data_IF_520458434960
#
_entry.id   IF_520458434960
#
_cell.length_a   1.000
_cell.length_b   1.000
_cell.length_c   1.000
_cell.angle_alpha   90.00
_cell.angle_beta   90.00
_cell.angle_gamma   90.00
#
_symmetry.space_group_name_H-M   'P 1'
#
loop_
_entity.id
_entity.type
_entity.pdbx_description
1 polymer ?
#
# COMPACT_ATOMS: atom_id res chain seq x y z
N UNK A 1 23.65 45.28 20.17
CA UNK A 1 23.00 45.81 19.06
C UNK A 1 21.61 44.95 19.45
N UNK A 2 21.26 46.23 20.69
CA UNK A 2 20.30 47.25 19.95
C UNK A 2 19.50 47.33 18.74
N UNK A 3 18.14 47.51 18.70
CA UNK A 3 17.41 48.39 19.50
C UNK A 3 15.92 47.92 19.09
N UNK A 4 15.00 49.00 20.31
CA UNK A 4 13.64 49.39 20.02
C UNK A 4 12.68 48.65 18.79
N UNK A 5 11.45 48.16 19.49
CA UNK A 5 10.34 48.76 19.86
C UNK A 5 9.70 50.14 18.79
N UNK A 6 8.53 50.32 18.13
CA UNK A 6 7.38 51.13 18.28
C UNK A 6 6.16 50.64 17.47
N UNK A 7 5.14 50.18 17.78
CA UNK A 7 4.06 51.09 17.88
C UNK A 7 3.97 52.54 17.32
N UNK A 8 2.80 52.94 16.64
CA UNK A 8 2.31 53.99 15.87
C UNK A 8 0.93 54.18 15.95
N UNK A 9 0.55 55.14 16.74
CA UNK A 9 -0.44 55.93 16.96
C UNK A 9 -1.07 56.62 15.75
N UNK A 10 -2.35 56.40 15.19
CA UNK A 10 -2.93 57.41 14.24
C UNK A 10 -3.80 58.62 15.41
N UNK A 11 -3.66 59.71 14.83
CA UNK A 11 -4.64 60.78 15.33
C UNK A 11 -4.09 61.93 15.30
N UNK A 12 -4.27 62.76 14.28
CA UNK A 12 -5.56 63.85 14.57
C UNK A 12 -6.63 63.70 13.60
N UNK A 13 -7.88 64.42 14.00
CA UNK A 13 -8.89 64.75 12.97
C UNK A 13 -8.91 66.22 12.24
N UNK A 14 -8.40 66.58 11.36
CA UNK A 14 -9.63 68.05 10.64
C UNK A 14 -10.70 68.08 9.50
N UNK A 15 -11.01 68.43 9.08
CA UNK A 15 -12.74 69.03 8.28
C UNK A 15 -11.70 69.36 6.97
N UNK A 16 -12.03 69.01 6.07
CA UNK A 16 -12.24 69.48 4.49
C UNK A 16 -13.65 69.03 4.20
N UNK A 17 -14.87 69.98 4.41
CA UNK A 17 -15.93 70.04 4.00
C UNK A 17 -15.59 70.99 2.23
N UNK A 18 -15.78 70.78 1.18
CA UNK A 18 -16.98 69.56 0.67
C UNK A 18 -16.46 69.66 -0.81
N UNK A 19 -16.88 68.23 -1.27
CA UNK A 19 -16.96 68.69 -3.14
C UNK A 19 -17.85 69.52 -3.78
N UNK A 20 -17.97 70.53 -4.10
CA UNK A 20 -19.07 70.70 -5.42
C UNK A 20 -18.70 70.10 -6.58
N UNK A 21 -19.92 70.35 -7.38
CA UNK A 21 -20.13 69.56 -8.41
C UNK A 21 -19.25 68.40 -9.36
N UNK A 22 -20.36 67.57 -10.17
CA UNK A 22 -21.35 67.70 -10.85
C UNK A 22 -20.99 66.24 -11.69
N UNK A 23 -22.85 66.16 -11.68
CA UNK A 23 -23.41 65.60 -12.96
C UNK A 23 -22.39 63.73 -13.24
N UNK A 24 -23.30 62.40 -13.72
CA UNK A 24 -24.27 62.32 -14.78
C UNK A 24 -25.26 61.18 -14.91
N UNK A 25 -26.30 61.13 -14.92
CA UNK A 25 -26.90 60.30 -15.46
C UNK A 25 -27.32 58.49 -14.69
N UNK A 26 -28.46 58.38 -14.67
CA UNK A 26 -29.43 57.14 -14.91
C UNK A 26 -29.59 56.31 -13.92
N UNK A 27 -30.99 55.88 -13.72
CA UNK A 27 -32.08 55.59 -14.16
C UNK A 27 -32.23 54.38 -12.83
N UNK A 28 -32.81 53.34 -12.44
CA UNK A 28 -34.13 53.47 -11.98
C UNK A 28 -35.01 52.52 -11.14
N UNK A 29 -35.79 52.88 -10.15
CA UNK A 29 -36.72 51.98 -9.99
C UNK A 29 -36.63 50.75 -8.93
N UNK A 30 -37.29 50.77 -8.14
CA UNK A 30 -37.61 49.00 -8.09
C UNK A 30 -37.16 48.45 -6.65
N UNK A 31 -37.17 48.60 -5.28
CA UNK A 31 -37.07 47.52 -4.17
C UNK A 31 -37.82 47.33 -3.33
N UNK A 32 -39.23 46.98 -3.62
CA UNK A 32 -40.22 46.65 -2.83
C UNK A 32 -40.94 45.24 -3.43
N UNK A 33 -40.43 43.97 -3.43
CA UNK A 33 -41.00 43.11 -4.05
C UNK A 33 -39.77 41.62 -4.09
N UNK A 34 -39.68 40.83 -2.97
CA UNK A 34 -39.72 39.56 -2.81
C UNK A 34 -39.39 39.08 -1.11
N UNK A 35 -40.32 38.51 -0.70
CA UNK A 35 -40.15 37.56 0.49
C UNK A 35 -41.39 36.63 -0.05
N UNK A 36 -40.81 35.53 -0.63
CA UNK A 36 -41.59 34.63 -0.97
C UNK A 36 -41.29 33.50 -1.54
N UNK A 37 -40.00 33.41 -1.83
CA UNK A 37 -39.65 31.66 -2.20
C UNK A 37 -38.35 31.50 -0.64
N UNK A 38 -38.52 30.50 0.02
CA UNK A 38 -37.83 29.88 0.53
C UNK A 38 -37.77 28.63 1.01
N UNK A 39 -39.19 27.64 0.66
CA UNK A 39 -39.36 26.43 1.21
C UNK A 39 -39.43 25.26 0.56
N UNK A 40 -39.37 25.28 -1.00
CA UNK A 40 -39.14 24.04 -1.85
C UNK A 40 -37.89 23.70 -2.65
N UNK A 41 -36.80 23.63 -1.72
CA UNK A 41 -35.81 23.44 -2.15
C UNK A 41 -34.73 22.04 -1.23
N UNK A 42 -35.37 21.81 -0.15
CA UNK A 42 -34.86 20.66 0.71
C UNK A 42 -35.26 18.93 0.27
N UNK A 43 -35.92 19.43 -0.49
CA UNK A 43 -36.82 17.69 -0.92
C UNK A 43 -36.17 16.97 -1.78
N UNK A 44 -35.73 18.11 -2.77
CA UNK A 44 -34.78 17.39 -3.95
C UNK A 44 -33.47 16.83 -4.24
N UNK A 45 -32.64 17.37 -2.79
CA UNK A 45 -31.20 16.72 -2.40
C UNK A 45 -31.58 15.02 -1.52
N UNK A 46 -32.56 15.46 -0.69
CA UNK A 46 -32.82 13.68 0.19
C UNK A 46 -32.65 12.23 -0.93
N UNK A 47 -33.65 12.15 -2.64
CA UNK A 47 -33.70 11.79 -3.33
C UNK A 47 -32.07 11.19 -3.97
N UNK A 48 -31.70 12.23 -4.76
CA UNK A 48 -30.26 12.12 -5.32
C UNK A 48 -29.46 11.52 -4.19
N UNK A 49 -29.21 11.92 -2.72
CA UNK A 49 -28.28 11.45 -1.74
C UNK A 49 -28.37 9.60 -1.65
N UNK A 50 -29.90 9.58 -1.81
CA UNK A 50 -30.07 7.95 -1.56
C UNK A 50 -29.65 7.75 -2.65
N UNK A 51 -29.57 7.44 -3.37
CA UNK A 51 -29.31 6.86 -5.45
C UNK A 51 -28.17 6.95 -5.34
N UNK A 52 -27.32 8.15 -4.70
CA UNK A 52 -26.06 8.42 -4.60
C UNK A 52 -25.01 7.01 -3.82
N UNK A 53 -25.91 7.30 -2.42
CA UNK A 53 -25.71 5.93 -1.46
C UNK A 53 -25.65 4.64 -1.54
N UNK A 54 -26.54 4.43 -2.80
CA UNK A 54 -27.22 3.00 -3.29
C UNK A 54 -26.78 2.63 -4.62
N UNK A 55 -26.08 3.30 -5.08
CA UNK A 55 -25.17 3.64 -6.18
C UNK A 55 -23.51 3.23 -5.75
N UNK A 56 -23.03 3.85 -4.71
CA UNK A 56 -22.15 3.62 -4.36
C UNK A 56 -21.63 2.10 -3.72
N UNK A 57 -22.96 2.16 -2.40
CA UNK A 57 -23.01 0.70 -1.97
C UNK A 57 -23.10 -0.82 -3.24
N UNK A 58 -23.86 -0.54 -3.86
CA UNK A 58 -23.79 -1.74 -5.38
C UNK A 58 -22.43 -1.77 -5.89
N UNK A 59 -21.92 -0.34 -6.01
CA UNK A 59 -20.56 -0.53 -6.81
C UNK A 59 -19.43 -1.33 -5.79
N UNK A 60 -19.48 -0.99 -4.49
CA UNK A 60 -18.61 -1.64 -3.53
C UNK A 60 -19.09 -3.43 -3.45
N UNK A 61 -20.12 -3.95 -3.79
CA UNK A 61 -20.62 -5.11 -4.20
C UNK A 61 -20.42 -5.75 -5.45
N UNK A 62 -20.13 -4.94 -6.27
CA UNK A 62 -19.81 -5.85 -7.81
C UNK A 62 -18.17 -5.89 -7.95
N UNK A 63 -17.73 -5.42 -7.12
CA UNK A 63 -16.12 -5.50 -7.05
C UNK A 63 -15.74 -6.44 -6.14
N UNK A 64 -15.72 -8.05 -6.48
CA UNK A 64 -15.08 -9.31 -6.22
C UNK A 64 -14.22 -8.91 -4.96
N UNK A 65 -13.91 -9.41 -3.69
CA UNK A 65 -12.68 -9.30 -3.33
C UNK A 65 -11.47 -10.08 -3.70
N UNK A 66 -10.86 -9.11 -4.76
CA UNK A 66 -9.34 -9.64 -5.46
C UNK A 66 -8.78 -10.41 -4.22
N UNK A 67 -9.19 -10.94 -3.17
CA UNK A 67 -8.04 -11.50 -1.88
C UNK A 67 -7.78 -12.94 -2.86
N UNK A 68 -7.16 -12.96 -3.94
CA UNK A 68 -6.18 -14.15 -4.19
C UNK A 68 -5.38 -14.85 -2.82
N UNK A 69 -6.28 -15.62 -2.93
CA UNK A 69 -5.40 -16.34 -1.67
C UNK A 69 -3.98 -16.82 -2.01
N UNK A 70 -3.09 -16.48 -0.96
CA UNK A 70 -1.62 -16.86 -1.46
C UNK A 70 -0.97 -18.59 -1.23
N UNK A 71 -2.48 -19.24 -0.89
CA UNK A 71 -2.73 -20.28 -0.69
C UNK A 71 -1.60 -21.32 -1.48
N UNK A 72 -0.65 -22.22 -1.09
CA UNK A 72 -0.14 -22.59 -2.32
C UNK A 72 -0.91 -24.21 -2.47
N UNK A 73 -0.82 -24.26 -3.63
CA UNK A 73 -2.09 -25.77 -4.35
C UNK A 73 -1.02 -27.26 -3.73
N UNK A 74 -1.52 -28.05 -2.98
CA UNK A 74 -0.50 -29.12 -2.76
C UNK A 74 -0.53 -29.93 -4.00
N UNK A 75 -1.44 -30.09 -5.09
CA UNK A 75 -1.00 -30.86 -6.35
C UNK A 75 0.36 -29.92 -6.79
N UNK A 76 0.86 -28.88 -6.85
CA UNK A 76 2.16 -28.23 -7.00
C UNK A 76 2.99 -29.44 -6.67
N UNK A 77 3.77 -29.37 -5.24
CA UNK A 77 4.41 -30.51 -4.73
C UNK A 77 5.10 -31.63 -5.80
N UNK A 78 3.72 -31.82 -6.11
CA UNK A 78 3.92 -33.31 -6.76
C UNK A 78 4.74 -33.31 -8.35
N UNK A 79 4.76 -31.77 -9.01
CA UNK A 79 5.03 -31.90 -10.27
C UNK A 79 6.27 -31.02 -10.26
N UNK A 80 6.78 -30.97 -11.36
CA UNK A 80 8.58 -30.37 -11.27
C UNK A 80 8.13 -28.71 -11.69
N UNK A 81 8.87 -28.01 -10.42
CA UNK A 81 8.96 -26.37 -10.22
C UNK A 81 9.60 -25.37 -11.47
N UNK A 82 8.25 -25.45 -12.76
CA UNK A 82 8.22 -25.18 -13.95
C UNK A 82 7.90 -23.05 -13.53
N UNK A 83 6.83 -23.17 -12.57
CA UNK A 83 6.11 -21.87 -12.26
C UNK A 83 6.35 -21.33 -10.68
N UNK A 84 6.47 -22.60 -10.23
CA UNK A 84 6.50 -22.09 -8.29
C UNK A 84 7.64 -22.86 -8.41
N UNK A 85 8.41 -22.25 -6.91
CA UNK A 85 9.11 -23.09 -6.06
C UNK A 85 8.30 -23.21 -4.53
N UNK A 86 7.72 -24.20 -4.46
CA UNK A 86 7.01 -24.08 -3.19
C UNK A 86 8.03 -25.17 -1.97
N UNK A 87 8.57 -25.38 -2.23
CA UNK A 87 9.67 -26.16 -0.85
C UNK A 87 11.02 -25.99 -1.19
N UNK A 88 11.89 -26.60 -0.15
CA UNK A 88 13.13 -26.11 0.28
C UNK A 88 14.01 -26.80 -1.27
N UNK A 89 13.53 -27.93 -2.07
CA UNK A 89 13.93 -28.37 -2.76
C UNK A 89 13.35 -28.16 -4.31
N UNK A 90 12.31 -27.05 -4.29
CA UNK A 90 11.06 -26.89 -5.41
C UNK A 90 10.02 -27.81 -5.23
N UNK A 91 10.47 -29.14 -5.19
CA UNK A 91 9.27 -30.63 -5.17
C UNK A 91 9.95 -31.80 -4.24
N UNK A 92 9.37 -32.57 -3.99
CA UNK A 92 9.39 -33.91 -3.91
C UNK A 92 10.22 -34.50 -3.79
N UNK A 93 10.87 -34.64 -5.24
CA UNK A 93 12.15 -35.34 -5.68
C UNK A 93 13.73 -34.75 -5.50
N UNK A 94 13.61 -33.91 -4.27
CA UNK A 94 14.56 -33.41 -3.76
C UNK A 94 15.76 -33.04 -4.68
N UNK A 95 15.99 -32.97 -6.03
CA UNK A 95 16.76 -32.68 -7.05
C UNK A 95 17.33 -31.45 -7.22
N UNK A 96 16.16 -30.56 -6.51
CA UNK A 96 16.59 -28.70 -6.68
C UNK A 96 16.80 -28.60 -8.37
N UNK A 97 16.25 -28.83 -9.17
CA UNK A 97 15.96 -29.03 -10.39
C UNK A 97 15.23 -28.47 -10.93
N UNK A 98 15.28 -26.62 -11.99
CA UNK A 98 14.14 -26.35 -12.59
C UNK A 98 14.25 -26.86 -14.05
N UNK A 99 12.82 -26.96 -14.52
CA UNK A 99 13.19 -27.38 -16.17
C UNK A 99 13.04 -26.02 -16.92
N UNK A 100 13.44 -24.88 -16.49
CA UNK A 100 13.14 -23.73 -16.82
C UNK A 100 14.12 -23.27 -18.16
N UNK A 101 14.43 -23.38 -19.04
CA UNK A 101 15.41 -22.80 -19.83
C UNK A 101 15.59 -21.25 -20.40
N UNK A 102 14.68 -20.15 -20.01
CA UNK A 102 15.00 -19.11 -20.75
C UNK A 102 16.29 -18.69 -20.52
N UNK A 103 16.95 -18.41 -19.46
CA UNK A 103 18.58 -18.48 -19.07
C UNK A 103 19.45 -19.78 -19.05
N UNK A 104 20.22 -19.48 -19.85
CA UNK A 104 21.16 -20.88 -20.64
C UNK A 104 22.24 -20.10 -20.98
N UNK A 105 23.36 -21.48 -21.13
CA UNK A 105 24.65 -21.43 -21.86
C UNK A 105 24.74 -20.14 -22.91
N UNK A 106 23.88 -19.85 -23.43
CA UNK A 106 24.11 -18.91 -24.68
C UNK A 106 23.65 -17.54 -23.72
N UNK A 107 22.95 -17.13 -23.13
CA UNK A 107 22.54 -15.80 -22.78
C UNK A 107 22.66 -15.20 -21.16
N UNK A 108 23.73 -16.13 -20.49
CA UNK A 108 23.93 -15.96 -19.05
C UNK A 108 24.62 -14.80 -18.99
N UNK A 109 25.29 -14.24 -20.20
CA UNK A 109 26.87 -13.15 -19.73
C UNK A 109 25.69 -11.74 -20.04
N UNK A 110 24.29 -12.20 -20.53
CA UNK A 110 23.70 -10.71 -20.56
C UNK A 110 22.72 -10.66 -19.40
N UNK A 111 22.56 -11.37 -17.90
CA UNK A 111 22.10 -11.07 -16.85
C UNK A 111 22.41 -9.89 -16.16
N UNK A 112 21.35 -9.41 -15.68
CA UNK A 112 21.77 -8.39 -14.98
C UNK A 112 20.70 -7.73 -13.87
N UNK A 113 21.64 -7.55 -12.66
CA UNK A 113 20.79 -7.34 -11.81
C UNK A 113 18.95 -6.48 -11.88
N UNK A 114 18.05 -7.23 -11.22
CA UNK A 114 16.87 -7.02 -11.50
C UNK A 114 16.57 -5.87 -9.95
N UNK A 115 16.52 -6.51 -8.72
CA UNK A 115 16.36 -5.73 -7.99
C UNK A 115 17.44 -6.05 -6.65
N UNK A 116 17.33 -5.29 -5.60
CA UNK A 116 18.17 -5.74 -4.17
C UNK A 116 17.28 -5.65 -3.17
N UNK A 117 17.09 -6.24 -2.28
CA UNK A 117 16.18 -6.96 -0.91
C UNK A 117 17.45 -6.62 -0.14
N UNK A 118 17.36 -5.70 1.38
CA UNK A 118 18.24 -5.48 2.29
C UNK A 118 17.71 -6.75 3.54
N UNK A 119 17.91 -7.45 4.16
CA UNK A 119 17.06 -8.08 5.37
C UNK A 119 18.11 -7.22 6.41
N UNK A 120 19.13 -6.77 5.96
CA UNK A 120 20.23 -6.61 7.33
C UNK A 120 20.61 -7.45 8.00
N UNK A 121 20.71 -8.72 7.88
CA UNK A 121 20.68 -9.86 8.70
C UNK A 121 21.70 -10.80 8.03
N UNK A 122 22.59 -12.30 8.00
CA UNK A 122 22.94 -13.17 7.28
C UNK A 122 21.33 -13.80 7.17
N UNK A 123 21.72 -13.97 5.70
CA UNK A 123 20.59 -15.32 5.55
C UNK A 123 21.13 -16.13 5.09
N UNK A 124 20.59 -17.52 5.67
CA UNK A 124 21.09 -18.90 5.48
C UNK A 124 19.90 -19.79 4.41
N UNK A 125 18.70 -18.58 4.18
CA UNK A 125 17.59 -19.41 3.95
C UNK A 125 17.60 -19.71 2.50
N UNK A 126 16.81 -20.90 2.02
CA UNK A 126 16.13 -21.14 0.54
C UNK A 126 15.28 -20.48 0.72
N UNK A 127 14.75 -19.19 0.28
CA UNK A 127 13.41 -18.73 -0.45
C UNK A 127 12.41 -19.57 -1.12
N UNK A 128 11.09 -19.55 -0.37
CA UNK A 128 10.10 -19.93 -1.74
C UNK A 128 9.59 -18.97 -2.27
N UNK A 129 9.31 -19.70 -3.47
CA UNK A 129 8.39 -18.70 -4.49
C UNK A 129 6.93 -19.42 -4.80
N UNK A 130 5.65 -18.65 -4.35
CA UNK A 130 4.89 -19.45 -4.71
C UNK A 130 4.07 -18.06 -5.19
N UNK A 131 3.04 -18.11 -6.42
CA UNK A 131 2.16 -16.78 -6.44
C UNK A 131 2.94 -15.92 -6.70
N UNK A 132 4.42 -15.61 -6.99
CA UNK A 132 4.90 -14.06 -7.20
C UNK A 132 5.52 -13.96 -5.90
N UNK A 133 5.04 -14.44 -4.65
CA UNK A 133 5.88 -14.21 -3.45
C UNK A 133 6.97 -14.63 -2.82
N UNK A 134 7.72 -14.22 -2.86
CA UNK A 134 9.56 -15.27 -2.20
C UNK A 134 9.02 -14.98 -0.82
N UNK A 135 8.71 -15.79 0.30
CA UNK A 135 9.59 -15.98 1.34
C UNK A 135 10.17 -16.41 2.29
N UNK A 136 11.40 -16.33 2.44
CA UNK A 136 12.33 -16.41 3.35
C UNK A 136 12.31 -15.74 4.54
N UNK A 137 13.80 -16.42 5.44
CA UNK A 137 13.90 -16.32 6.78
C UNK A 137 15.14 -15.81 7.51
N UNK A 138 15.61 -15.21 8.45
CA UNK A 138 16.82 -15.33 9.05
C UNK A 138 15.99 -15.64 10.78
N UNK A 139 17.27 -16.03 11.14
CA UNK A 139 16.57 -16.13 13.28
C UNK A 139 15.90 -15.10 13.39
N UNK A 140 14.61 -15.27 13.99
CA UNK A 140 13.54 -14.10 14.48
C UNK A 140 12.80 -13.44 13.40
N UNK A 141 12.99 -13.75 12.24
CA UNK A 141 12.88 -13.03 10.73
C UNK A 141 12.16 -14.06 9.72
N UNK A 142 10.72 -13.78 9.39
CA UNK A 142 10.18 -13.86 8.64
C UNK A 142 9.87 -12.86 7.53
N UNK A 143 10.25 -12.91 6.08
CA UNK A 143 9.99 -12.29 5.22
C UNK A 143 8.83 -12.43 4.05
N UNK A 144 7.85 -11.84 3.48
CA UNK A 144 7.19 -11.93 2.30
C UNK A 144 7.73 -10.73 1.30
N UNK A 145 8.20 -11.25 0.12
CA UNK A 145 8.60 -10.04 -0.42
C UNK A 145 7.89 -10.38 -2.30
N UNK A 146 7.71 -9.09 -2.57
CA UNK A 146 7.35 -9.76 -4.63
C UNK A 146 8.22 -9.73 -5.27
N UNK A 147 8.51 -10.95 -5.94
CA UNK A 147 9.35 -11.52 -6.09
C UNK A 147 10.04 -10.88 -7.99
N UNK A 148 8.83 -9.94 -8.35
CA UNK A 148 9.43 -9.18 -9.05
C UNK A 148 9.85 -7.99 -9.18
N UNK A 149 9.52 -7.30 -8.09
CA UNK A 149 10.31 -5.53 -7.82
C UNK A 149 10.80 -5.90 -6.55
N UNK A 150 10.88 -6.94 -5.90
CA UNK A 150 11.93 -6.33 -4.18
C UNK A 150 11.09 -5.77 -3.51
N UNK A 151 10.14 -5.73 -3.54
CA UNK A 151 9.22 -4.96 -2.38
C UNK A 151 8.58 -5.56 -1.21
N UNK A 152 8.67 -5.32 0.11
CA UNK A 152 8.73 -6.11 1.02
C UNK A 152 7.04 -5.60 1.05
N UNK A 153 6.22 -7.22 0.70
CA UNK A 153 4.62 -7.60 1.35
C UNK A 153 4.22 -6.97 2.97
N UNK A 154 5.14 -8.04 3.78
CA UNK A 154 5.19 -8.18 5.05
C UNK A 154 6.63 -8.43 5.66
N UNK A 155 6.44 -8.13 6.55
CA UNK A 155 8.03 -8.88 7.94
C UNK A 155 7.17 -9.32 9.09
N UNK A 156 7.53 -10.45 9.31
CA UNK A 156 7.46 -10.86 10.65
C UNK A 156 8.35 -11.06 11.38
N UNK A 157 8.67 -10.37 12.74
CA UNK A 157 9.52 -10.47 13.85
C UNK A 157 8.98 -11.24 15.41
N UNK A 158 10.12 -12.14 15.62
CA UNK A 158 9.85 -12.28 17.06
C UNK A 158 10.62 -12.80 17.37
N UNK A 159 11.31 -12.02 18.39
CA UNK A 159 12.41 -12.13 19.17
C UNK A 159 12.12 -13.15 19.76
N UNK A 160 13.44 -13.95 20.02
CA UNK A 160 13.55 -15.70 20.74
C UNK A 160 15.06 -15.66 21.55
N UNK A 161 14.88 -17.30 22.41
CA UNK A 161 16.50 -17.02 22.84
C UNK A 161 17.27 -18.51 22.22
N UNK A 162 18.50 -18.19 22.40
CA UNK A 162 18.98 -19.53 22.01
C UNK A 162 19.80 -19.32 20.42
N UNK A 163 20.74 -20.38 20.02
CA UNK A 163 21.65 -19.06 18.73
C UNK A 163 21.20 -19.05 17.48
N UNK A 164 21.55 -17.53 17.09
CA UNK A 164 20.90 -17.17 16.16
C UNK A 164 22.23 -17.65 14.49
N UNK A 165 22.41 -19.20 14.91
CA UNK A 165 23.47 -19.40 13.86
C UNK A 165 22.72 -19.50 12.51
N UNK A 166 21.46 -18.99 11.99
CA UNK A 166 20.89 -18.77 10.76
C UNK A 166 19.66 -19.91 10.80
N UNK A 167 19.00 -19.03 10.04
CA UNK A 167 17.84 -20.42 9.80
C UNK A 167 17.39 -20.82 7.68
N UNK A 168 16.82 -21.89 8.03
CA UNK A 168 16.90 -22.95 6.56
C UNK A 168 16.00 -22.12 5.56
N UNK A 169 14.82 -21.67 5.90
CA UNK A 169 13.68 -21.06 5.50
C UNK A 169 12.40 -21.32 6.03
N UNK A 170 11.37 -21.25 5.51
CA UNK A 170 10.08 -21.57 5.84
C UNK A 170 9.11 -22.99 4.94
N UNK A 171 8.06 -23.79 5.76
CA UNK A 171 7.62 -24.68 5.07
C UNK A 171 6.60 -24.26 4.40
N UNK A 172 5.45 -24.43 3.51
CA UNK A 172 4.09 -24.07 3.12
C UNK A 172 3.40 -25.51 3.03
N UNK A 173 1.87 -25.05 3.53
CA UNK A 173 1.01 -25.92 3.34
C UNK A 173 -0.23 -25.29 3.05
N UNK A 174 -0.63 -25.62 2.06
CA UNK A 174 -1.75 -24.49 1.76
C UNK A 174 -2.04 -22.85 2.23
N UNK A 175 -2.58 -22.30 3.09
CA UNK A 175 -2.40 -21.23 3.34
C UNK A 175 -1.62 -20.66 4.39
N UNK A 176 -0.81 -21.56 4.72
CA UNK A 176 -0.28 -21.49 6.20
C UNK A 176 1.35 -21.32 5.46
N UNK A 177 2.54 -20.49 6.57
CA UNK A 177 3.91 -20.96 6.62
C UNK A 177 3.78 -20.90 7.82
N UNK A 178 4.79 -22.19 7.93
CA UNK A 178 5.39 -22.84 8.93
C UNK A 178 7.16 -22.56 9.44
N UNK A 179 8.05 -21.90 10.10
CA UNK A 179 8.89 -21.94 10.63
C UNK A 179 9.69 -22.39 12.22
N UNK A 180 10.64 -22.53 12.29
CA UNK A 180 11.29 -22.46 13.24
C UNK A 180 11.72 -21.24 14.32
N UNK A 181 11.86 -21.01 15.72
CA UNK A 181 12.83 -20.05 16.04
C UNK A 181 13.85 -20.91 16.94
N UNK A 182 14.77 -20.01 16.84
CA UNK A 182 16.12 -20.54 17.89
C UNK A 182 15.70 -21.32 19.10
N UNK A 183 15.05 -20.63 19.73
CA UNK A 183 14.28 -21.26 21.15
C UNK A 183 13.28 -22.73 21.20
N UNK A 184 13.38 -23.01 19.87
CA UNK A 184 12.80 -24.33 19.40
C UNK A 184 11.14 -24.55 19.44
N UNK A 185 10.58 -23.38 19.03
CA UNK A 185 9.44 -23.67 18.62
C UNK A 185 8.87 -23.38 17.19
N UNK A 186 7.80 -24.19 16.86
CA UNK A 186 7.26 -24.06 15.61
C UNK A 186 6.04 -22.74 15.48
N UNK A 187 5.86 -22.28 14.74
CA UNK A 187 4.73 -20.74 14.89
C UNK A 187 4.55 -21.15 12.93
N UNK A 188 3.38 -20.82 13.29
CA UNK A 188 1.98 -20.68 11.88
C UNK A 188 1.40 -19.63 11.88
#
# INVERSE_FOLDING_TARGET
MLSHRSRRTDGPLDLRNRPAERMDLSVSASLRFNSFLNVASAHFNLHAARAAILLLFVALFLCPPFVAAQGLDPAALLKPATDTWPTYNGDYSGRRFSPLDQINATNIHSLTLAWIFSAHQELKSTPLEVNGILYFTAPDNVWAVDARYGREIWHYHRASEGDHIGHRGVGMYKNWLYFTTPDAHLIC
#
